data_IF_671143998149
#
_entry.id   IF_671143998149
#
_cell.length_a   1.000
_cell.length_b   1.000
_cell.length_c   1.000
_cell.angle_alpha   90.00
_cell.angle_beta   90.00
_cell.angle_gamma   90.00
#
_symmetry.space_group_name_H-M   'P 1'
#
loop_
_entity.id
_entity.type
_entity.pdbx_description
1 polymer ?
#
# COMPACT_ATOMS: atom_id res chain seq x y z
N UNK A 1 2.02 -16.27 -1.26
CA UNK A 1 2.64 -15.03 -1.55
C UNK A 1 1.63 -13.82 -1.68
N UNK A 2 2.26 -12.31 -1.15
CA UNK A 2 1.52 -11.42 -1.62
C UNK A 2 1.52 -10.64 -2.88
N UNK A 3 0.28 -8.95 -2.71
CA UNK A 3 0.50 -8.55 -3.57
C UNK A 3 0.84 -6.77 -3.34
N UNK A 4 2.01 -6.41 -4.08
CA UNK A 4 2.10 -5.04 -3.62
C UNK A 4 1.30 -4.13 -4.67
N UNK A 5 0.80 -3.06 -4.38
CA UNK A 5 0.51 -2.00 -4.80
C UNK A 5 1.17 -1.07 -4.93
N UNK A 6 1.04 -0.08 -6.24
CA UNK A 6 1.91 1.46 -6.65
C UNK A 6 0.55 2.27 -7.11
N UNK A 7 1.14 3.68 -6.51
CA UNK A 7 0.18 4.73 -7.37
C UNK A 7 1.67 5.23 -8.11
N UNK A 8 0.79 6.24 -9.68
CA UNK A 8 1.74 6.94 -10.19
C UNK A 8 0.96 7.52 -10.43
N UNK A 9 1.39 8.83 -10.62
CA UNK A 9 0.92 10.35 -10.89
C UNK A 9 0.69 10.70 -12.36
N UNK A 10 1.69 10.28 -13.24
CA UNK A 10 1.80 10.08 -14.32
C UNK A 10 0.79 9.32 -14.76
N UNK A 11 -0.02 9.72 -15.27
CA UNK A 11 -1.22 8.91 -16.32
C UNK A 11 -0.98 8.18 -17.59
N UNK A 12 0.33 7.87 -17.97
CA UNK A 12 0.32 7.16 -18.96
C UNK A 12 1.66 6.05 -18.95
N UNK A 13 1.24 4.79 -19.28
CA UNK A 13 2.26 3.49 -19.52
C UNK A 13 3.92 4.08 -19.69
N UNK A 14 4.30 4.57 -19.81
CA UNK A 14 5.85 4.99 -20.13
C UNK A 14 6.30 5.81 -19.02
N UNK A 15 5.61 6.17 -18.25
CA UNK A 15 6.10 6.21 -16.40
C UNK A 15 6.22 5.16 -15.83
N UNK A 16 5.78 3.97 -16.29
CA UNK A 16 6.01 2.98 -14.93
C UNK A 16 7.25 2.04 -15.40
N UNK A 17 8.29 2.93 -15.86
CA UNK A 17 9.02 2.77 -15.89
C UNK A 17 10.72 3.73 -15.42
N UNK A 18 10.12 4.77 -15.21
CA UNK A 18 10.55 6.43 -14.88
C UNK A 18 10.99 6.31 -13.20
N UNK A 19 10.59 5.11 -12.33
CA UNK A 19 10.52 5.16 -11.09
C UNK A 19 9.97 6.23 -9.96
N UNK A 20 9.07 6.78 -10.42
CA UNK A 20 8.12 7.91 -10.10
C UNK A 20 7.42 7.58 -9.33
N UNK A 21 7.41 5.70 -8.86
CA UNK A 21 5.70 5.40 -8.16
C UNK A 21 6.07 5.30 -7.15
N UNK A 22 5.07 4.86 -5.95
CA UNK A 22 5.02 4.95 -4.65
C UNK A 22 4.21 4.28 -4.35
N UNK A 23 4.87 2.63 -3.43
CA UNK A 23 4.28 1.86 -2.68
C UNK A 23 3.01 2.63 -2.37
N UNK A 24 1.78 1.58 -2.34
CA UNK A 24 0.93 1.88 -1.42
C UNK A 24 0.62 1.01 -0.44
N UNK A 25 1.05 -0.21 -0.70
CA UNK A 25 1.01 -1.22 0.37
C UNK A 25 1.16 -2.03 0.11
N UNK A 26 1.52 -3.71 0.76
CA UNK A 26 1.10 -5.18 0.24
C UNK A 26 -0.10 -5.80 0.50
N UNK A 27 -1.23 -6.73 -0.21
CA UNK A 27 -2.03 -7.57 0.73
C UNK A 27 -1.23 -8.83 0.65
N UNK A 28 -1.12 -9.29 1.88
CA UNK A 28 -0.52 -10.57 2.29
C UNK A 28 -1.62 -11.91 2.66
N UNK A 29 -1.29 -13.40 1.87
CA UNK A 29 -2.41 -14.35 2.19
C UNK A 29 -3.12 -14.31 4.05
N UNK A 30 -3.91 -13.91 3.97
CA UNK A 30 -4.41 -14.50 5.01
C UNK A 30 -3.81 -13.33 6.17
N UNK A 31 -3.92 -12.08 5.82
CA UNK A 31 -3.41 -11.37 6.89
C UNK A 31 -3.96 -9.83 5.66
N UNK A 32 -4.42 -9.07 6.76
CA UNK A 32 -4.75 -7.57 6.45
C UNK A 32 -3.50 -6.87 5.47
N UNK A 33 -4.50 -5.51 4.60
CA UNK A 33 -3.54 -5.12 3.91
C UNK A 33 -2.20 -3.99 5.06
N UNK A 34 -1.18 -4.48 4.41
CA UNK A 34 0.05 -3.71 5.28
C UNK A 34 0.29 -2.09 3.98
N UNK A 35 -0.50 -1.16 4.48
CA UNK A 35 0.34 -0.08 4.19
C UNK A 35 1.61 0.31 4.00
N UNK A 36 1.97 1.22 2.97
CA UNK A 36 3.32 2.17 3.24
C UNK A 36 3.14 3.30 3.26
N UNK A 37 3.46 4.21 4.35
CA UNK A 37 3.71 5.48 4.72
C UNK A 37 4.65 6.25 3.86
N UNK A 38 4.45 7.41 3.67
CA UNK A 38 5.05 8.19 3.31
C UNK A 38 5.65 9.19 4.27
N UNK A 39 6.33 10.29 4.27
CA UNK A 39 6.47 11.39 5.46
C UNK A 39 5.43 12.18 4.90
N UNK A 40 4.61 12.08 3.60
CA UNK A 40 3.11 12.80 3.85
C UNK A 40 2.05 12.34 3.97
N UNK A 41 1.96 10.84 3.73
CA UNK A 41 0.83 10.17 3.76
C UNK A 41 0.90 8.89 4.87
N UNK A 42 0.07 9.03 6.31
CA UNK A 42 0.30 8.20 7.13
C UNK A 42 -0.78 7.50 7.40
N UNK A 43 -2.09 7.47 6.64
CA UNK A 43 -3.63 7.02 6.76
C UNK A 43 -3.91 6.54 5.79
N UNK A 44 -4.98 5.56 5.92
CA UNK A 44 -5.60 5.41 4.54
C UNK A 44 -6.60 6.16 4.18
N UNK A 45 -6.74 7.60 4.98
CA UNK A 45 -8.07 8.40 4.47
C UNK A 45 -6.98 9.21 3.98
N UNK A 46 -5.81 10.05 4.07
CA UNK A 46 -4.84 10.34 3.40
C UNK A 46 -4.37 9.97 1.62
N UNK A 47 -4.47 8.67 1.58
CA UNK A 47 -4.40 7.34 0.45
C UNK A 47 -5.36 7.70 -0.24
N UNK A 48 -6.79 7.56 0.17
CA UNK A 48 -8.13 7.70 -0.46
C UNK A 48 -7.91 9.09 -1.47
N UNK A 49 -7.54 10.68 -0.16
CA UNK A 49 -7.56 11.76 -1.10
C UNK A 49 -6.77 11.94 -2.19
N UNK A 50 -5.42 11.48 -1.93
CA UNK A 50 -4.02 11.01 -3.09
C UNK A 50 -4.81 10.33 -4.76
N UNK A 51 -5.84 8.89 -4.06
CA UNK A 51 -6.28 8.40 -5.17
C UNK A 51 -7.63 9.28 -6.11
N UNK A 52 -8.04 10.06 -5.28
CA UNK A 52 -9.00 10.95 -5.77
C UNK A 52 -8.71 11.41 -6.99
N UNK A 53 -7.41 11.94 -6.63
CA UNK A 53 -6.67 13.62 -7.54
C UNK A 53 -6.39 13.22 -8.58
N UNK A 54 -6.50 11.50 -8.85
CA UNK A 54 -6.17 10.80 -9.96
C UNK A 54 -4.59 10.28 -9.81
N UNK A 55 -4.21 9.24 -10.62
CA UNK A 55 -3.08 9.19 -11.17
C UNK A 55 -3.40 7.35 -11.66
N UNK A 56 -2.61 6.25 -11.39
CA UNK A 56 -2.89 5.17 -12.07
C UNK A 56 -2.08 4.24 -11.34
N UNK A 57 -3.27 3.46 -10.42
CA UNK A 57 -2.46 2.35 -9.73
C UNK A 57 -2.36 1.17 -10.64
N UNK A 58 -1.36 0.27 -9.62
CA UNK A 58 -1.53 -0.97 -10.34
C UNK A 58 -0.64 -1.82 -9.17
N UNK A 59 -0.74 -3.20 -9.78
CA UNK A 59 -0.40 -4.34 -9.03
C UNK A 59 1.56 -4.70 -9.10
N UNK A 60 2.25 -5.47 -8.47
CA UNK A 60 3.19 -5.53 -8.88
C UNK A 60 3.51 -6.41 -9.93
N UNK A 61 2.51 -6.75 -11.08
CA UNK A 61 2.62 -7.27 -11.96
C UNK A 61 2.07 -6.89 -13.25
N UNK A 62 2.26 -5.24 -12.95
CA UNK A 62 2.08 -3.82 -14.02
C UNK A 62 0.45 -3.51 -14.51
N UNK A 63 -0.06 -4.59 -13.87
CA UNK A 63 -1.91 -5.06 -13.97
C UNK A 63 -2.94 -3.60 -13.97
N UNK A 64 -3.41 -2.92 -14.42
CA UNK A 64 -3.77 -1.69 -13.96
C UNK A 64 -4.93 -1.98 -13.24
N UNK A 65 -5.02 -1.46 -12.00
CA UNK A 65 -6.13 -1.71 -10.95
C UNK A 65 -6.89 -0.45 -10.36
N UNK A 66 -8.29 -0.45 -10.57
CA UNK A 66 -8.92 0.42 -10.31
C UNK A 66 -8.94 0.99 -9.07
N UNK A 67 -9.31 2.20 -8.41
CA UNK A 67 -9.72 2.87 -7.01
C UNK A 67 -10.48 1.90 -6.22
N UNK A 68 -11.21 1.84 -6.88
CA UNK A 68 -12.61 0.57 -6.49
C UNK A 68 -11.73 -1.19 -6.24
N UNK A 69 -11.41 -1.24 -7.31
CA UNK A 69 -10.86 -2.79 -6.46
C UNK A 69 -9.42 -3.16 -5.64
N UNK A 70 -9.03 -1.92 -5.77
CA UNK A 70 -7.67 -1.48 -4.48
C UNK A 70 -8.94 -1.25 -3.14
N UNK A 71 -9.79 -0.51 -2.95
CA UNK A 71 -10.65 -0.67 -1.81
C UNK A 71 -11.28 -1.85 -1.64
N UNK A 72 -11.80 -2.31 -2.41
CA UNK A 72 -12.40 -4.04 -2.29
C UNK A 72 -11.38 -4.68 -1.55
N UNK A 73 -10.19 -5.18 -2.29
CA UNK A 73 -8.36 -5.73 -1.95
C UNK A 73 -8.57 -5.00 0.25
N UNK A 74 -8.57 -4.05 -0.30
CA UNK A 74 -8.01 -3.60 1.51
C UNK A 74 -9.05 -4.15 2.90
N UNK A 75 -11.01 -3.50 2.26
CA UNK A 75 -11.88 -4.06 2.62
C UNK A 75 -11.92 -5.31 3.07
N UNK A 76 -11.75 -5.99 2.49
CA UNK A 76 -12.18 -7.35 2.24
C UNK A 76 -10.80 -8.00 3.41
N UNK A 77 -9.66 -7.57 3.39
CA UNK A 77 -8.40 -7.94 4.09
C UNK A 77 -8.57 -7.37 5.90
N UNK A 78 -9.55 -6.31 5.77
CA UNK A 78 -10.08 -5.62 7.39
C UNK A 78 -10.67 -6.92 8.08
N UNK A 79 -11.47 -7.37 7.74
CA UNK A 79 -12.39 -8.18 8.62
C UNK A 79 -11.07 -9.80 8.83
N UNK A 80 -10.03 -9.68 8.64
CA UNK A 80 -8.91 -10.68 9.19
C UNK A 80 -8.36 -10.10 9.93
N UNK A 81 -8.31 -11.62 11.21
CA UNK A 81 -7.55 -11.08 12.75
C UNK A 81 -5.68 -11.39 12.40
N UNK A 82 -5.49 -10.09 12.93
CA UNK A 82 -3.80 -10.30 12.63
C UNK A 82 -3.29 -11.46 13.94
N UNK A 83 -2.53 -12.41 12.64
CA UNK A 83 -1.40 -13.35 13.25
C UNK A 83 -0.27 -12.43 13.20
N UNK A 84 0.79 -12.95 14.38
CA UNK A 84 1.61 -12.35 14.66
C UNK A 84 3.12 -12.34 13.56
N UNK A 85 2.67 -13.36 12.73
CA UNK A 85 3.45 -13.82 11.85
C UNK A 85 4.50 -12.89 10.47
N UNK A 86 3.83 -11.57 10.13
CA UNK A 86 4.29 -10.82 9.53
C UNK A 86 5.36 -9.84 9.71
N UNK A 87 5.05 -9.52 11.10
CA UNK A 87 6.13 -8.53 11.43
C UNK A 87 7.85 -9.18 11.58
N UNK A 88 7.63 -10.25 11.47
CA UNK A 88 8.76 -11.39 11.53
C UNK A 88 9.69 -12.00 10.32
N UNK A 89 8.92 -11.04 9.61
CA UNK A 89 9.09 -10.89 7.90
C UNK A 89 9.49 -10.12 6.97
N UNK A 90 9.83 -8.97 7.95
CA UNK A 90 9.73 -7.26 6.78
C UNK A 90 11.63 -7.54 6.79
N UNK A 91 11.64 -7.74 5.32
CA UNK A 91 13.18 -7.80 4.88
C UNK A 91 13.83 -6.59 4.86
N UNK A 92 13.40 -5.71 5.65
CA UNK A 92 13.90 -4.30 6.08
C UNK A 92 13.87 -3.69 7.15
N UNK A 93 14.90 -2.77 7.76
CA UNK A 93 14.90 -2.45 9.12
C UNK A 93 13.84 -1.41 8.68
N UNK A 94 12.06 -1.48 9.11
CA UNK A 94 11.11 -1.04 8.87
C UNK A 94 11.29 0.38 10.02
N UNK A 95 10.78 1.26 9.64
CA UNK A 95 10.77 2.46 11.34
C UNK A 95 9.27 1.72 12.02
N UNK A 96 9.18 2.20 13.06
CA UNK A 96 8.36 1.07 14.38
C UNK A 96 6.98 1.38 13.36
N UNK A 97 6.14 0.14 12.88
CA UNK A 97 4.72 0.24 12.39
C UNK A 97 3.75 0.65 13.36
N UNK A 98 3.05 1.55 12.63
CA UNK A 98 1.89 2.12 13.79
C UNK A 98 0.08 1.81 13.03
N UNK A 99 -0.18 2.27 13.54
CA UNK A 99 -1.95 2.09 13.19
C UNK A 99 -2.23 3.28 13.40
N UNK A 100 -2.98 3.73 11.85
CA UNK A 100 -3.59 4.62 11.90
C UNK A 100 -5.11 4.71 12.52
N UNK A 101 -5.95 5.89 12.57
CA UNK A 101 -7.16 5.90 13.41
C UNK A 101 -8.54 5.13 12.84
N UNK A 102 -8.61 4.19 11.45
CA UNK A 102 -9.30 3.55 11.47
C UNK A 102 -8.63 1.60 11.17
N UNK A 103 -7.45 1.92 12.09
CA UNK A 103 -6.90 0.36 12.84
C UNK A 103 -6.06 -0.04 11.66
N UNK A 104 -5.68 0.78 10.46
CA UNK A 104 -4.65 0.01 9.80
C UNK A 104 -3.78 -0.19 9.95
N UNK A 105 -2.63 -1.03 9.24
CA UNK A 105 -1.28 -0.84 10.06
C UNK A 105 -0.26 -0.47 9.05
N UNK A 106 0.47 0.55 9.05
CA UNK A 106 1.74 1.27 8.30
C UNK A 106 2.73 0.88 8.66
N UNK A 107 3.66 1.05 7.33
CA UNK A 107 5.35 1.02 7.93
C UNK A 107 6.09 1.87 6.69
N UNK A 108 7.59 2.43 7.04
CA UNK A 108 7.84 2.76 6.40
C UNK A 108 9.51 2.53 6.34
N UNK A 109 9.72 2.46 4.95
CA UNK A 109 11.41 2.12 4.94
C UNK A 109 12.15 3.38 5.79
N UNK A 110 12.90 3.22 6.46
CA UNK A 110 13.97 3.87 7.11
C UNK A 110 14.74 4.31 5.73
N UNK A 111 14.51 5.38 5.13
CA UNK A 111 16.06 5.60 4.38
C UNK A 111 16.37 6.77 5.18
N UNK A 112 17.99 6.30 5.43
CA UNK A 112 18.70 6.77 6.13
C UNK A 112 19.48 8.29 5.09
#
# INVERSE_FOLDING_TARGET
MGTKYYWNAVGSSEALAAGSSIEIGESCWGWKFLFHGTGEIRSWQEWKKLLQRGGIIYDQYKRVVSSRELCEVVETERGRDYTEFCLTRLPRPVSRPWHDEDGFLFTEDNMP
#
